data_IF_959005816908
#
_entry.id   IF_959005816908
#
_cell.length_a   1.000
_cell.length_b   1.000
_cell.length_c   1.000
_cell.angle_alpha   90.00
_cell.angle_beta   90.00
_cell.angle_gamma   90.00
#
_symmetry.space_group_name_H-M   'P 1'
#
loop_
_entity.id
_entity.type
_entity.pdbx_description
1 polymer ?
#
# COMPACT_ATOMS: atom_id res chain seq x y z
N UNK A 1 -17.78 7.99 1.73
CA UNK A 1 -17.81 7.45 0.65
C UNK A 1 -16.40 6.97 -0.05
N UNK A 2 -16.17 6.40 -0.75
CA UNK A 2 -14.68 6.23 -1.30
C UNK A 2 -13.44 7.82 -1.63
N UNK A 3 -14.46 8.78 -1.83
CA UNK A 3 -14.02 9.83 -2.09
C UNK A 3 -13.63 11.05 -1.02
N UNK A 4 -14.52 10.96 0.09
CA UNK A 4 -13.54 11.23 1.48
C UNK A 4 -13.09 10.06 2.31
N UNK A 5 -12.79 9.14 1.60
CA UNK A 5 -11.66 8.03 2.22
C UNK A 5 -10.56 8.01 1.47
N UNK A 6 -10.49 8.25 0.54
CA UNK A 6 -9.37 8.92 -0.25
C UNK A 6 -8.80 10.18 -0.32
N UNK A 7 -8.88 10.93 0.79
CA UNK A 7 -8.44 12.16 1.01
C UNK A 7 -8.31 11.91 2.71
N UNK A 8 -8.92 10.94 3.21
CA UNK A 8 -8.62 10.95 4.89
C UNK A 8 -7.21 11.38 5.49
N UNK A 9 -6.53 10.60 4.42
CA UNK A 9 -5.23 10.62 5.12
C UNK A 9 -4.16 12.12 4.80
N UNK A 10 -5.10 13.12 3.84
CA UNK A 10 -4.36 14.01 3.18
C UNK A 10 -4.23 15.01 3.97
N UNK A 11 -3.51 16.29 4.11
CA UNK A 11 -3.64 17.24 5.14
C UNK A 11 -4.88 18.31 3.75
N UNK A 12 -6.27 18.48 5.08
CA UNK A 12 -6.85 19.04 4.75
C UNK A 12 -6.72 20.73 4.45
N UNK A 13 -6.29 21.51 3.01
CA UNK A 13 -5.79 22.60 2.43
C UNK A 13 -7.17 23.88 3.32
N UNK A 14 -8.27 23.30 3.63
CA UNK A 14 -9.30 24.42 4.14
C UNK A 14 -9.18 24.20 5.21
N UNK A 15 -8.65 23.23 6.00
CA UNK A 15 -8.27 23.58 7.73
C UNK A 15 -9.48 23.29 8.55
N UNK A 16 -10.43 22.24 7.76
CA UNK A 16 -11.49 22.14 8.31
C UNK A 16 -11.35 20.78 9.57
N UNK A 17 -12.20 21.46 10.73
CA UNK A 17 -12.64 20.61 11.99
C UNK A 17 -12.93 19.06 11.27
N UNK A 18 -12.77 17.61 12.02
CA UNK A 18 -13.36 16.41 11.42
C UNK A 18 -14.81 16.07 11.50
N UNK A 19 -15.61 17.17 12.20
CA UNK A 19 -17.10 17.69 11.83
C UNK A 19 -17.26 18.02 10.82
N UNK A 20 -16.73 18.98 10.65
CA UNK A 20 -16.79 19.54 9.01
C UNK A 20 -16.17 18.40 8.01
N UNK A 21 -15.65 18.21 8.08
CA UNK A 21 -14.87 17.37 7.18
C UNK A 21 -15.57 15.94 6.61
N UNK A 22 -16.48 15.66 7.60
CA UNK A 22 -17.12 13.99 7.90
C UNK A 22 -18.59 14.63 7.90
N UNK A 23 -18.87 15.84 7.90
CA UNK A 23 -20.54 16.34 8.52
C UNK A 23 -21.19 15.14 7.79
N UNK A 24 -21.06 14.60 6.27
CA UNK A 24 -21.75 13.59 5.59
C UNK A 24 -22.00 12.53 6.66
N UNK A 25 -21.36 11.85 6.84
CA UNK A 25 -20.83 10.60 7.57
C UNK A 25 -21.54 10.47 8.82
N UNK A 26 -21.42 11.82 9.97
CA UNK A 26 -21.49 11.94 11.24
C UNK A 26 -23.36 12.25 11.24
N UNK A 27 -23.92 12.80 9.65
CA UNK A 27 -25.31 12.93 10.07
C UNK A 27 -26.01 11.65 9.62
N UNK A 28 -25.47 10.84 9.05
CA UNK A 28 -26.37 9.16 8.55
C UNK A 28 -26.01 8.97 10.30
N UNK A 29 -26.95 7.48 9.86
CA UNK A 29 -27.78 6.27 11.25
C UNK A 29 -26.73 5.95 11.14
N UNK A 30 -25.52 5.61 12.21
CA UNK A 30 -24.21 4.23 12.35
C UNK A 30 -24.62 3.20 12.62
N UNK A 31 -23.50 2.32 11.81
CA UNK A 31 -23.45 1.47 10.92
C UNK A 31 -23.68 0.26 11.73
N UNK A 32 -22.91 0.25 12.96
CA UNK A 32 -22.89 0.10 13.89
C UNK A 32 -22.92 0.82 15.43
N UNK A 33 -22.95 0.15 16.46
CA UNK A 33 -22.20 1.44 17.72
C UNK A 33 -22.29 0.13 18.99
N UNK A 34 -21.18 0.17 19.58
CA UNK A 34 -21.24 -0.71 20.98
C UNK A 34 -20.33 0.02 21.89
N UNK A 35 -20.26 -0.65 22.68
CA UNK A 35 -19.53 0.00 23.97
C UNK A 35 -17.84 -1.40 24.54
N UNK A 36 -17.14 -0.62 24.57
CA UNK A 36 -15.96 -1.18 25.24
C UNK A 36 -15.26 -0.85 26.36
N UNK A 37 -15.49 -1.59 27.09
CA UNK A 37 -14.94 -1.61 28.53
C UNK A 37 -13.25 -2.12 28.63
N UNK A 38 -12.75 -1.03 29.47
CA UNK A 38 -11.39 -0.71 28.89
C UNK A 38 -11.12 -1.36 30.82
N UNK A 39 -9.73 -2.21 30.33
CA UNK A 39 -9.71 -2.97 31.33
C UNK A 39 -8.82 -1.90 32.86
N UNK A 40 -9.22 -2.54 34.10
CA UNK A 40 -8.99 -1.67 35.03
C UNK A 40 -7.79 -1.27 35.47
N UNK A 41 -6.53 -1.94 35.03
CA UNK A 41 -4.99 -1.54 34.64
C UNK A 41 -4.97 -0.37 34.30
N UNK A 42 -6.05 -0.17 32.98
CA UNK A 42 -5.59 0.54 32.03
C UNK A 42 -6.54 2.01 32.66
N UNK A 43 -7.21 2.14 33.66
CA UNK A 43 -7.54 3.46 34.43
C UNK A 43 -6.55 3.68 35.66
N UNK A 44 -5.67 3.01 36.01
CA UNK A 44 -4.51 3.47 36.62
C UNK A 44 -3.94 4.25 36.07
N UNK A 45 -3.72 5.87 37.15
CA UNK A 45 -2.95 6.88 36.70
C UNK A 45 -1.94 6.92 36.99
N UNK A 46 -1.23 6.25 35.79
CA UNK A 46 0.16 6.18 35.76
C UNK A 46 1.08 6.56 34.78
N UNK A 47 0.80 7.66 34.13
CA UNK A 47 0.94 8.16 32.99
C UNK A 47 1.43 7.73 31.66
N UNK A 48 0.93 6.24 31.55
CA UNK A 48 2.05 5.33 30.70
C UNK A 48 0.67 5.28 29.42
N UNK A 49 1.47 5.34 28.19
CA UNK A 49 0.06 4.61 27.21
C UNK A 49 -0.07 3.30 26.99
N UNK A 50 -1.82 2.72 27.04
CA UNK A 50 -1.51 1.87 27.40
C UNK A 50 -2.47 1.38 25.86
N UNK A 51 -1.90 0.35 25.29
CA UNK A 51 -2.18 -0.38 23.91
C UNK A 51 -3.32 -1.82 24.31
N UNK A 52 -4.33 -1.08 23.49
CA UNK A 52 -5.82 -2.19 23.61
C UNK A 52 -6.13 -2.56 22.35
N UNK A 53 -5.85 -3.64 22.10
CA UNK A 53 -7.00 -4.08 20.92
C UNK A 53 -8.00 -4.98 21.44
N UNK A 54 -9.60 -4.76 20.62
CA UNK A 54 -10.17 -5.28 20.91
C UNK A 54 -11.46 -5.28 19.25
N UNK A 55 -11.97 -6.38 19.63
CA UNK A 55 -13.06 -6.71 18.47
C UNK A 55 -13.99 -6.01 17.97
N UNK A 56 -14.54 -5.22 16.63
CA UNK A 56 -15.62 -4.54 16.79
C UNK A 56 -16.76 -5.25 15.97
N UNK A 57 -17.63 -4.59 15.81
CA UNK A 57 -18.89 -5.35 14.85
C UNK A 57 -18.44 -5.29 13.67
N UNK A 58 -18.86 -6.38 13.24
CA UNK A 58 -19.18 -7.13 11.70
C UNK A 58 -19.39 -5.75 10.73
N UNK A 59 -18.58 -5.54 10.15
CA UNK A 59 -19.31 -4.49 8.74
C UNK A 59 -19.09 -4.85 7.71
N UNK A 60 -19.94 -4.83 6.49
CA UNK A 60 -20.36 -4.75 5.51
C UNK A 60 -18.98 -4.37 4.46
N UNK A 61 -18.81 -4.98 2.91
CA UNK A 61 -18.21 -4.79 2.21
C UNK A 61 -18.04 -2.96 2.42
N UNK A 62 -17.49 -1.73 2.39
CA UNK A 62 -17.64 -0.05 2.14
C UNK A 62 -16.25 0.73 3.04
N UNK A 63 -16.61 1.99 3.33
CA UNK A 63 -15.54 2.76 3.99
C UNK A 63 -16.10 3.23 4.77
N UNK A 64 -15.58 3.17 6.54
CA UNK A 64 -16.09 3.78 7.48
C UNK A 64 -15.38 4.88 8.12
N UNK A 65 -16.20 6.05 8.99
CA UNK A 65 -15.51 6.69 9.85
C UNK A 65 -15.96 5.99 10.90
N UNK A 66 -14.71 5.35 11.61
CA UNK A 66 -14.75 4.97 13.32
C UNK A 66 -14.74 6.29 14.03
N UNK A 67 -15.63 6.32 15.18
CA UNK A 67 -15.39 7.72 16.08
C UNK A 67 -15.56 7.00 17.58
N UNK A 68 -14.79 7.12 18.34
CA UNK A 68 -14.47 6.50 19.66
C UNK A 68 -14.61 8.14 20.73
N UNK A 69 -15.63 7.78 21.44
CA UNK A 69 -16.16 8.78 22.73
C UNK A 69 -15.62 8.19 23.85
N UNK A 70 -15.64 9.22 25.48
CA UNK A 70 -16.09 8.73 26.45
C UNK A 70 -17.35 9.58 26.98
N UNK A 71 -17.92 9.79 26.07
CA UNK A 71 -19.56 10.51 26.30
C UNK A 71 -20.78 9.18 25.64
N UNK A 72 -21.82 9.19 26.69
CA UNK A 72 -22.81 8.80 25.72
C UNK A 72 -23.40 8.97 24.62
N UNK A 73 -22.75 10.06 24.27
CA UNK A 73 -23.84 10.96 23.04
C UNK A 73 -22.81 11.68 22.32
N UNK A 74 -22.70 11.76 21.39
CA UNK A 74 -21.40 12.45 20.08
C UNK A 74 -22.40 14.06 20.27
N UNK A 75 -21.95 15.04 20.21
CA UNK A 75 -22.57 16.15 19.86
C UNK A 75 -21.32 16.65 19.22
N UNK A 76 -21.39 17.52 17.66
CA UNK A 76 -20.46 18.07 17.27
C UNK A 76 -20.83 19.57 17.20
N UNK A 77 -21.99 19.56 17.28
CA UNK A 77 -22.69 21.61 17.12
C UNK A 77 -22.31 22.14 18.05
N UNK A 78 -21.76 21.49 19.10
CA UNK A 78 -21.48 22.37 20.59
C UNK A 78 -20.26 22.18 21.23
N UNK A 79 -19.58 23.17 21.79
CA UNK A 79 -18.27 22.90 22.37
C UNK A 79 -18.38 21.35 23.63
N UNK A 80 -17.71 20.75 23.20
CA UNK A 80 -17.28 19.92 24.11
C UNK A 80 -17.36 20.12 25.44
N UNK A 81 -18.20 19.01 26.66
CA UNK A 81 -17.97 19.18 27.71
C UNK A 81 -16.56 19.14 28.17
N UNK A 82 -16.46 19.43 29.49
CA UNK A 82 -15.02 19.05 30.01
C UNK A 82 -15.01 17.67 30.10
N UNK A 83 -13.65 17.66 30.10
CA UNK A 83 -12.79 15.76 30.01
C UNK A 83 -13.65 14.70 29.38
N UNK A 84 -13.77 15.93 27.93
CA UNK A 84 -14.55 14.90 26.48
C UNK A 84 -13.44 14.47 26.29
N UNK A 85 -13.52 13.58 25.75
CA UNK A 85 -12.76 12.84 24.61
C UNK A 85 -12.93 12.40 23.18
N UNK A 86 -12.82 12.72 22.27
CA UNK A 86 -13.26 12.07 21.42
C UNK A 86 -12.34 12.07 20.32
N UNK A 87 -11.95 10.76 19.71
CA UNK A 87 -10.87 10.07 18.47
C UNK A 87 -11.76 10.06 17.68
N UNK A 88 -10.90 10.01 15.61
CA UNK A 88 -11.81 9.61 15.00
C UNK A 88 -10.07 8.69 14.02
N UNK A 89 -10.51 7.66 13.53
CA UNK A 89 -10.08 6.75 12.42
C UNK A 89 -11.43 6.66 11.22
N UNK A 90 -10.43 6.45 9.78
CA UNK A 90 -11.07 5.50 9.04
C UNK A 90 -10.50 4.43 8.69
N UNK A 91 -11.55 3.43 8.40
CA UNK A 91 -11.49 1.99 7.72
C UNK A 91 -12.02 1.47 6.88
N UNK A 92 -11.33 1.14 6.26
CA UNK A 92 -11.74 0.36 4.74
C UNK A 92 -11.95 -1.28 5.36
N UNK A 93 -13.24 -1.60 5.01
CA UNK A 93 -13.49 -3.35 4.86
C UNK A 93 -13.82 -3.75 3.22
N UNK A 94 -13.21 -4.87 3.28
CA UNK A 94 -12.63 -5.55 1.80
C UNK A 94 -12.57 -6.85 1.60
N UNK A 95 -13.26 -7.83 1.02
CA UNK A 95 -12.11 -9.16 0.69
C UNK A 95 -11.18 -8.81 -0.48
N UNK A 96 -10.96 -7.92 -1.05
CA UNK A 96 -9.98 -7.65 -1.79
C UNK A 96 -8.38 -7.45 -0.79
N UNK A 97 -7.86 -7.78 -1.84
CA UNK A 97 -6.19 -7.71 -1.24
C UNK A 97 -5.61 -7.75 -2.67
N UNK A 98 -4.68 -7.02 -2.44
CA UNK A 98 -3.44 -7.00 -3.85
C UNK A 98 -1.94 -6.41 -3.51
N UNK A 99 -1.17 -7.19 -4.17
CA UNK A 99 0.72 -6.91 -4.05
C UNK A 99 0.83 -6.10 -5.20
N UNK A 100 1.47 -5.38 -5.70
CA UNK A 100 2.10 -4.47 -6.30
C UNK A 100 3.35 -5.16 -6.62
N UNK A 101 3.98 -5.34 -7.98
CA UNK A 101 5.38 -5.64 -8.85
C UNK A 101 5.29 -5.19 -10.10
N UNK A 102 6.58 -4.61 -10.45
CA UNK A 102 6.89 -4.11 -12.06
C UNK A 102 6.78 -5.68 -13.06
N UNK A 103 6.41 -5.83 -13.81
CA UNK A 103 6.66 -6.93 -15.02
C UNK A 103 8.65 -6.21 -15.62
N UNK A 104 8.94 -7.29 -15.65
CA UNK A 104 10.16 -7.03 -16.07
C UNK A 104 10.48 -6.83 -16.97
N UNK A 105 10.26 -7.67 -17.81
CA UNK A 105 10.05 -7.23 -19.94
C UNK A 105 9.26 -6.10 -20.20
N UNK A 106 8.27 -5.89 -19.66
CA UNK A 106 7.48 -4.43 -20.30
C UNK A 106 7.97 -3.30 -19.59
N UNK A 107 8.16 -3.70 -18.19
CA UNK A 107 8.04 -2.72 -17.29
C UNK A 107 6.87 -1.77 -16.83
N UNK A 108 5.67 -2.51 -16.63
CA UNK A 108 4.59 -2.23 -16.38
C UNK A 108 4.25 -2.48 -15.18
N UNK A 109 3.46 -1.93 -14.32
CA UNK A 109 3.04 -2.35 -12.78
C UNK A 109 1.97 -3.33 -13.12
N UNK A 110 2.33 -4.35 -12.16
CA UNK A 110 1.43 -5.66 -12.40
C UNK A 110 0.91 -5.51 -10.60
N UNK A 111 -1.05 -5.62 -10.45
CA UNK A 111 -1.40 -5.90 -9.19
C UNK A 111 -1.45 -7.27 -9.16
N UNK A 112 -1.25 -8.43 -8.72
CA UNK A 112 -1.99 -9.50 -7.93
C UNK A 112 -2.89 -9.28 -7.42
N UNK A 113 -4.19 -10.02 -7.67
CA UNK A 113 -5.48 -9.45 -6.47
C UNK A 113 -5.41 -10.71 -5.86
N UNK A 114 -5.93 -10.94 -4.78
CA UNK A 114 -6.11 -11.76 -4.05
C UNK A 114 -7.24 -11.49 -3.39
N UNK A 115 -8.30 -13.00 -2.73
CA UNK A 115 -8.93 -13.04 -1.69
C UNK A 115 -8.25 -12.53 -0.30
N UNK A 116 -8.86 -11.52 0.68
CA UNK A 116 -8.37 -10.70 1.66
C UNK A 116 -8.05 -12.34 3.06
N UNK A 117 -9.29 -13.07 3.04
CA UNK A 117 -8.87 -14.04 3.72
C UNK A 117 -8.35 -15.32 3.42
N UNK A 118 -8.21 -16.17 2.22
CA UNK A 118 -7.96 -17.10 1.90
C UNK A 118 -6.53 -17.22 1.04
N UNK A 119 -6.21 -16.18 0.99
CA UNK A 119 -4.96 -15.69 0.20
C UNK A 119 -5.16 -16.35 -1.28
N UNK A 120 -6.40 -16.66 -2.02
CA UNK A 120 -6.33 -17.47 -3.31
C UNK A 120 -6.42 -16.35 -4.58
N UNK A 121 -5.59 -16.47 -5.46
CA UNK A 121 -6.07 -15.41 -6.60
C UNK A 121 -7.58 -15.40 -7.16
N UNK A 122 -7.97 -13.58 -7.40
CA UNK A 122 -9.07 -13.44 -7.26
C UNK A 122 -9.34 -13.39 -9.29
N UNK A 123 -10.15 -14.00 -10.13
CA UNK A 123 -10.15 -13.83 -11.76
C UNK A 123 -11.47 -12.42 -11.36
N UNK A 124 -11.48 -11.75 -12.80
CA UNK A 124 -12.86 -11.09 -12.81
C UNK A 124 -12.86 -9.60 -12.31
N UNK A 125 -11.98 -9.10 -11.56
CA UNK A 125 -11.97 -8.20 -10.92
C UNK A 125 -11.52 -6.48 -11.31
N UNK A 126 -11.74 -5.71 -11.28
CA UNK A 126 -11.25 -4.60 -12.16
C UNK A 126 -10.60 -3.95 -11.38
N UNK A 127 -10.00 -2.75 -12.11
CA UNK A 127 -8.79 -1.78 -12.11
C UNK A 127 -8.40 -0.65 -12.73
N UNK A 128 -8.59 -0.18 -12.31
CA UNK A 128 -8.19 1.36 -13.01
C UNK A 128 -6.85 2.25 -12.17
N UNK A 129 -5.73 2.73 -13.12
CA UNK A 129 -4.21 3.18 -12.30
C UNK A 129 -4.84 4.44 -12.29
N UNK A 130 -4.24 5.91 -11.30
CA UNK A 130 -4.30 6.73 -11.29
C UNK A 130 -3.05 7.53 -11.84
N UNK A 131 -2.45 7.85 -12.39
CA UNK A 131 -0.97 8.85 -12.48
C UNK A 131 -0.96 10.23 -12.26
N UNK A 132 -0.16 10.59 -11.38
CA UNK A 132 0.50 12.14 -11.90
C UNK A 132 1.26 12.34 -12.86
N UNK A 133 0.98 13.34 -13.69
CA UNK A 133 1.82 13.58 -14.57
C UNK A 133 2.26 15.31 -14.79
N UNK A 134 3.57 15.12 -14.57
CA UNK A 134 4.03 16.92 -15.30
C UNK A 134 3.98 17.04 -16.83
N UNK A 135 3.30 18.14 -17.25
CA UNK A 135 3.15 18.21 -18.25
C UNK A 135 4.19 19.58 -18.42
N UNK A 136 5.04 19.37 -19.57
CA UNK A 136 5.46 20.94 -19.95
C UNK A 136 5.57 22.06 -19.78
N UNK A 137 4.48 22.35 -20.00
CA UNK A 137 3.79 23.80 -20.49
C UNK A 137 2.83 24.04 -18.93
N UNK A 138 3.09 23.31 -17.83
CA UNK A 138 2.31 23.58 -16.65
C UNK A 138 3.29 23.28 -15.34
N UNK A 139 3.42 24.13 -14.29
CA UNK A 139 3.94 23.43 -12.99
C UNK A 139 3.02 22.51 -12.35
N UNK A 140 2.08 22.60 -12.91
CA UNK A 140 1.08 21.57 -12.28
C UNK A 140 1.02 20.52 -12.68
N UNK A 141 0.66 19.55 -11.54
CA UNK A 141 0.76 18.01 -11.24
C UNK A 141 -0.95 17.93 -12.10
N UNK A 142 -0.76 17.32 -13.42
CA UNK A 142 -2.32 16.51 -13.80
C UNK A 142 -2.54 15.10 -13.61
N UNK A 143 -3.99 15.42 -13.14
CA UNK A 143 -3.88 13.52 -12.66
C UNK A 143 -4.91 12.58 -14.03
N UNK A 144 -4.42 11.65 -14.54
CA UNK A 144 -4.87 11.08 -15.43
C UNK A 144 -5.05 9.47 -14.72
N UNK A 145 -5.98 8.60 -15.44
CA UNK A 145 -6.42 7.43 -15.57
C UNK A 145 -6.00 6.45 -16.46
N UNK A 146 -5.72 5.16 -16.04
CA UNK A 146 -5.80 4.11 -17.19
C UNK A 146 -7.01 3.95 -17.66
N UNK A 147 -7.52 2.98 -19.02
CA UNK A 147 -8.33 2.15 -18.82
C UNK A 147 -8.71 1.07 -17.79
N UNK A 148 -9.51 0.81 -17.49
CA UNK A 148 -10.32 -0.19 -16.99
C UNK A 148 -9.84 -1.77 -17.47
N UNK A 149 -8.98 -2.69 -16.96
CA UNK A 149 -8.52 -3.34 -16.98
C UNK A 149 -9.36 -4.56 -15.96
N UNK A 150 -9.06 -5.88 -16.13
CA UNK A 150 -9.72 -7.35 -15.23
C UNK A 150 -8.52 -7.86 -14.83
N UNK A 151 -8.59 -9.25 -14.03
CA UNK A 151 -7.96 -9.52 -12.83
C UNK A 151 -8.02 -11.20 -14.77
N UNK A 152 -7.00 -10.99 -14.67
CA UNK A 152 -6.89 -12.97 -15.33
C UNK A 152 -7.04 -13.89 -14.53
N UNK A 153 -6.95 -15.08 -14.64
CA UNK A 153 -7.69 -16.40 -13.84
C UNK A 153 -6.51 -16.95 -12.84
N UNK A 154 -5.59 -15.99 -12.58
CA UNK A 154 -4.90 -16.71 -11.85
C UNK A 154 -4.14 -15.03 -10.97
N UNK A 155 -5.53 -14.30 -10.81
CA UNK A 155 -5.55 -13.10 -10.22
C UNK A 155 -4.72 -11.91 -10.58
N UNK A 156 -3.64 -12.07 -11.87
CA UNK A 156 -2.65 -11.13 -11.79
C UNK A 156 -3.60 -10.35 -13.23
N UNK A 157 -3.22 -8.29 -13.06
CA UNK A 157 -3.48 -7.59 -13.88
C UNK A 157 -2.38 -6.38 -14.33
N UNK A 158 -2.00 -6.24 -15.24
CA UNK A 158 -1.16 -5.24 -16.03
C UNK A 158 -1.87 -3.93 -15.79
N UNK A 159 -1.44 -3.05 -15.19
CA UNK A 159 -2.07 -1.44 -15.29
C UNK A 159 -1.68 -0.77 -16.29
N UNK A 160 -2.53 -0.20 -17.19
CA UNK A 160 -1.57 0.30 -18.41
C UNK A 160 -1.37 1.60 -18.11
N UNK A 161 -0.28 1.86 -19.05
CA UNK A 161 0.14 3.65 -19.17
C UNK A 161 -1.26 4.06 -19.13
N UNK A 162 -1.45 5.46 -18.45
CA UNK A 162 -2.35 6.26 -19.12
C UNK A 162 -2.18 7.45 -20.45
N UNK A 163 -1.21 7.61 -20.63
CA UNK A 163 -0.70 7.99 -22.23
C UNK A 163 0.30 7.75 -22.77
N UNK A 164 0.46 7.76 -24.19
CA UNK A 164 1.60 7.45 -25.04
C UNK A 164 2.51 8.32 -24.73
N UNK A 165 2.74 8.46 -23.50
CA UNK A 165 4.16 9.66 -22.84
C UNK A 165 5.20 8.89 -22.90
N UNK A 166 6.80 8.92 -23.17
CA UNK A 166 7.51 8.59 -23.05
C UNK A 166 7.96 8.90 -21.67
N UNK A 167 8.97 8.36 -20.92
CA UNK A 167 9.21 8.60 -20.00
C UNK A 167 8.52 8.34 -18.40
N UNK A 168 9.30 8.57 -17.39
CA UNK A 168 8.72 8.02 -16.03
C UNK A 168 7.52 8.71 -15.60
N UNK A 169 6.31 8.13 -15.79
CA UNK A 169 5.39 8.74 -14.86
C UNK A 169 5.06 7.93 -13.65
N UNK A 170 5.57 8.78 -12.05
CA UNK A 170 5.22 8.55 -11.37
C UNK A 170 3.53 7.71 -10.79
N UNK A 171 3.72 6.62 -10.84
CA UNK A 171 2.31 5.82 -10.55
C UNK A 171 1.91 6.26 -9.29
N UNK A 172 0.80 6.65 -9.03
CA UNK A 172 0.00 7.14 -7.81
C UNK A 172 -0.59 6.22 -6.74
N UNK A 173 -1.28 5.80 -7.50
CA UNK A 173 -2.73 4.75 -6.91
C UNK A 173 -2.96 3.53 -8.28
N UNK A 174 -3.61 2.67 -7.31
CA UNK A 174 -4.71 1.55 -8.27
C UNK A 174 -6.50 1.35 -7.69
N UNK A 175 -7.20 1.65 -8.12
CA UNK A 175 -8.89 1.18 -7.31
C UNK A 175 -8.72 0.05 -7.91
N UNK A 176 -9.19 -0.58 -7.26
CA UNK A 176 -9.76 -2.34 -7.85
C UNK A 176 -10.71 -2.56 -7.01
N UNK A 177 -11.78 -3.02 -8.05
CA UNK A 177 -12.90 -3.43 -7.49
C UNK A 177 -14.25 -4.49 -8.02
N UNK A 178 -14.98 -5.69 -7.17
CA UNK A 178 -15.67 -6.04 -7.66
C UNK A 178 -17.19 -6.35 -7.07
N UNK A 179 -18.02 -5.81 -8.03
CA UNK A 179 -19.20 -5.48 -7.42
C UNK A 179 -19.33 -3.98 -6.64
N UNK A 180 -19.72 -4.14 -5.24
CA UNK A 180 -19.70 -2.81 -4.47
C UNK A 180 -18.39 -3.26 -3.66
N UNK A 181 -17.46 -4.23 -3.70
CA UNK A 181 -16.26 -4.22 -2.95
C UNK A 181 -15.03 -3.37 -3.29
N UNK A 182 -14.43 -2.97 -2.95
CA UNK A 182 -13.57 -1.80 -3.65
C UNK A 182 -12.01 -1.74 -2.88
N UNK A 183 -11.09 -1.82 -3.37
CA UNK A 183 -9.98 -1.84 -2.78
C UNK A 183 -9.23 -0.78 -3.36
N UNK A 184 -8.48 -0.10 -2.23
CA UNK A 184 -7.19 1.30 -3.46
C UNK A 184 -6.39 1.22 -2.95
N UNK A 185 -5.29 0.85 -3.66
CA UNK A 185 -3.94 0.89 -3.81
C UNK A 185 -2.76 1.97 -3.61
N UNK A 186 -2.59 2.41 -2.83
CA UNK A 186 -1.57 3.65 -2.85
C UNK A 186 0.10 3.36 -2.81
N UNK A 187 0.46 4.17 -2.85
CA UNK A 187 2.22 4.11 -3.05
C UNK A 187 2.61 2.97 -3.78
N UNK A 188 1.98 2.39 -5.22
CA UNK A 188 2.72 1.70 -5.58
C UNK A 188 3.73 1.64 -6.34
N UNK A 189 4.88 1.05 -6.01
CA UNK A 189 5.99 0.87 -5.74
C UNK A 189 6.73 1.88 -6.34
N UNK A 190 7.40 2.92 -6.89
CA UNK A 190 7.89 3.89 -7.58
C UNK A 190 9.34 3.62 -7.80
N UNK A 191 9.42 2.46 -8.59
CA UNK A 191 10.49 1.90 -8.40
C UNK A 191 11.40 2.88 -9.03
N UNK A 192 12.62 3.06 -8.26
CA UNK A 192 14.31 3.91 -8.69
C UNK A 192 14.05 2.99 -10.10
N UNK A 193 14.24 3.25 -11.28
CA UNK A 193 14.67 2.92 -12.64
C UNK A 193 15.97 2.70 -11.74
N UNK A 194 16.48 1.82 -12.47
CA UNK A 194 17.75 1.04 -12.22
C UNK A 194 17.24 -0.47 -13.51
N UNK A 195 17.65 -0.25 -14.78
CA UNK A 195 17.35 -0.67 -15.54
C UNK A 195 18.41 -1.88 -15.46
N UNK A 196 17.29 -3.10 -15.53
CA UNK A 196 18.03 -4.44 -15.45
C UNK A 196 19.20 -4.38 -16.48
N UNK A 197 19.95 -4.33 -16.52
CA UNK A 197 21.12 -4.94 -17.31
C UNK A 197 21.11 -6.13 -18.05
N UNK A 198 20.45 -6.67 -18.65
CA UNK A 198 19.64 -7.93 -18.95
C UNK A 198 21.03 -8.37 -20.03
N UNK A 199 21.96 -7.76 -20.34
CA UNK A 199 23.91 -8.42 -20.52
C UNK A 199 23.68 -9.33 -19.27
N UNK A 200 24.31 -10.62 -20.58
CA UNK A 200 25.03 -11.29 -19.59
C UNK A 200 25.70 -11.24 -18.21
N UNK A 201 25.87 -11.39 -17.45
CA UNK A 201 27.22 -10.66 -16.26
C UNK A 201 27.86 -12.21 -15.40
N UNK A 202 29.08 -11.95 -15.87
CA UNK A 202 29.73 -12.94 -15.04
C UNK A 202 30.44 -12.21 -13.87
N UNK A 203 30.51 -13.12 -12.76
CA UNK A 203 30.49 -13.18 -11.27
C UNK A 203 31.61 -14.04 -11.25
N UNK A 204 32.91 -13.85 -10.84
CA UNK A 204 33.68 -14.94 -10.04
C UNK A 204 33.68 -14.62 -8.87
N UNK A 205 33.62 -15.84 -7.63
CA UNK A 205 33.69 -15.45 -6.36
C UNK A 205 35.24 -16.01 -6.22
N UNK A 206 35.89 -15.61 -5.74
CA UNK A 206 37.64 -16.04 -5.34
C UNK A 206 37.12 -16.14 -3.68
N UNK A 207 37.82 -17.10 -3.36
CA UNK A 207 38.43 -17.81 -1.75
C UNK A 207 39.89 -18.03 -1.88
N UNK A 208 40.10 -18.11 -0.66
CA UNK A 208 41.29 -18.46 0.32
C UNK A 208 40.95 -19.61 1.18
N UNK A 209 41.73 -20.14 1.34
CA UNK A 209 41.73 -21.30 2.53
C UNK A 209 42.00 -20.82 3.89
N UNK A 210 42.37 -19.52 4.29
CA UNK A 210 42.70 -18.65 5.64
C UNK A 210 42.46 -17.18 4.93
N UNK A 211 41.85 -17.05 6.42
CA UNK A 211 41.45 -14.81 6.01
C UNK A 211 42.89 -14.25 6.12
N UNK A 212 43.47 -14.49 6.27
CA UNK A 212 45.48 -13.69 6.81
C UNK A 212 46.40 -14.53 6.21
N UNK A 213 47.53 -13.91 5.76
CA UNK A 213 48.41 -14.23 5.59
C UNK A 213 49.72 -13.24 6.25
N UNK A 214 51.04 -13.96 6.32
CA UNK A 214 52.18 -13.28 7.00
C UNK A 214 53.01 -13.08 5.68
N UNK A 215 53.99 -12.24 5.75
CA UNK A 215 55.07 -11.69 4.59
C UNK A 215 55.37 -12.94 4.49
N UNK A 216 55.95 -13.27 3.05
CA UNK A 216 55.97 -14.10 2.43
C UNK A 216 55.61 -15.27 2.20
N UNK A 217 54.67 -15.71 2.63
CA UNK A 217 53.86 -17.00 2.62
C UNK A 217 53.17 -16.54 1.04
N UNK A 218 52.96 -18.08 0.33
CA UNK A 218 51.97 -18.26 -0.69
C UNK A 218 50.96 -18.50 -0.70
N UNK A 219 50.14 -17.13 -1.21
CA UNK A 219 48.50 -17.59 -1.34
C UNK A 219 47.94 -18.40 -2.20
N UNK A 220 46.92 -19.11 -1.37
CA UNK A 220 46.30 -19.88 -2.62
C UNK A 220 44.75 -19.82 -2.68
N UNK A 221 44.07 -19.74 -3.93
CA UNK A 221 43.15 -19.54 -4.12
C UNK A 221 42.18 -20.08 -4.66
N UNK A 222 40.45 -20.43 -4.75
CA UNK A 222 40.38 -20.87 -5.58
C UNK A 222 39.04 -19.98 -5.71
N UNK A 223 38.34 -20.31 -7.21
CA UNK A 223 37.38 -19.43 -7.93
C UNK A 223 35.78 -20.03 -8.21
N UNK A 224 35.04 -19.30 -7.98
CA UNK A 224 33.84 -20.16 -8.59
C UNK A 224 33.33 -19.58 -9.35
N UNK A 225 33.45 -19.88 -11.03
CA UNK A 225 32.56 -18.53 -11.97
C UNK A 225 30.90 -18.90 -12.25
N UNK A 226 30.09 -17.35 -12.14
CA UNK A 226 29.18 -17.84 -12.55
C UNK A 226 28.76 -16.98 -13.20
N UNK A 227 27.10 -16.95 -14.01
CA UNK A 227 27.10 -16.18 -14.95
C UNK A 227 25.31 -16.01 -14.49
N UNK A 228 24.72 -14.79 -14.42
CA UNK A 228 23.70 -14.28 -14.34
C UNK A 228 23.11 -13.43 -15.61
N UNK A 229 21.98 -14.26 -16.05
CA UNK A 229 21.14 -13.24 -16.79
C UNK A 229 19.50 -13.55 -16.79
N UNK A 230 18.78 -12.17 -16.37
CA UNK A 230 17.46 -12.21 -16.61
C UNK A 230 16.75 -13.24 -15.65
N UNK A 231 17.44 -13.04 -14.34
CA UNK A 231 16.88 -13.79 -12.71
C UNK A 231 17.84 -15.03 -12.64
N UNK A 232 18.24 -15.67 -13.65
CA UNK A 232 18.87 -16.94 -13.90
C UNK A 232 20.55 -16.62 -13.38
N UNK A 233 20.75 -17.59 -12.51
CA UNK A 233 22.49 -18.04 -12.28
C UNK A 233 22.42 -19.56 -12.62
N UNK A 234 23.74 -19.19 -13.63
CA UNK A 234 24.17 -20.62 -13.79
C UNK A 234 26.05 -20.84 -13.61
N UNK A 235 25.87 -22.07 -13.28
CA UNK A 235 27.80 -22.45 -12.65
C UNK A 235 28.29 -22.31 -14.18
N UNK A 236 29.70 -21.84 -14.30
CA UNK A 236 30.48 -22.11 -15.71
C UNK A 236 31.12 -23.40 -15.50
N UNK A 237 31.48 -24.52 -15.87
CA UNK A 237 32.20 -25.02 -15.96
C UNK A 237 33.36 -25.46 -17.16
N UNK A 238 34.49 -25.29 -16.62
CA UNK A 238 35.31 -26.06 -17.99
C UNK A 238 35.87 -24.77 -19.35
N UNK A 239 35.88 -23.51 -18.47
CA UNK A 239 36.28 -22.68 -19.49
C UNK A 239 37.99 -22.31 -18.95
#
# INVERSE_FOLDING_TARGET
TLREWEKAGQYDERNRTPAQRYARALRGTPVATWTELLPAETLTVDYKEHKIASGGAALPVGYYLVVITNKVKLNFNSPAPAGSVTAFGVVGASELSAVSRYEHATYMPQLLVLNRQTGQPLAGGSAQAAYQIYTQSSTQLQAAKSPVVRSADNGIMVLPKALKQEGRVPQVSAKIWRGTDTLLVRNLAGGYYQPIDNQPQRRTFLFTDRAIYRPGQTVYFKGILTLSQSAKAELLIGQ
#
